data_IF_512851837547
#
_entry.id   IF_512851837547
#
_cell.length_a   1.000
_cell.length_b   1.000
_cell.length_c   1.000
_cell.angle_alpha   90.00
_cell.angle_beta   90.00
_cell.angle_gamma   90.00
#
_symmetry.space_group_name_H-M   'P 1'
#
loop_
_entity.id
_entity.type
_entity.pdbx_description
1 polymer ?
#
# COMPACT_ATOMS: atom_id res chain seq x y z
N UNK A 1 25.47 -21.42 -0.31
CA UNK A 1 24.17 -21.90 -1.20
C UNK A 1 23.14 -20.51 -1.26
N UNK A 2 22.69 -20.69 -2.78
CA UNK A 2 21.74 -19.69 -2.96
C UNK A 2 20.01 -20.48 -3.14
N UNK A 3 19.57 -19.49 -2.87
CA UNK A 3 18.09 -19.97 -3.48
C UNK A 3 17.57 -18.95 -4.36
N UNK A 4 17.57 -19.20 -5.65
CA UNK A 4 17.49 -18.75 -6.62
C UNK A 4 16.13 -17.93 -6.90
N UNK A 5 15.11 -18.99 -6.42
CA UNK A 5 13.80 -18.78 -6.96
C UNK A 5 12.63 -18.62 -5.34
N UNK A 6 12.15 -17.67 -5.23
CA UNK A 6 10.69 -18.12 -4.35
C UNK A 6 9.75 -17.30 -4.79
N UNK A 7 8.43 -17.89 -3.91
CA UNK A 7 7.24 -17.16 -4.33
C UNK A 7 6.52 -17.56 -6.00
N UNK A 8 6.76 -16.23 -6.69
CA UNK A 8 5.91 -16.42 -7.91
C UNK A 8 4.70 -17.09 -8.39
N UNK A 9 4.80 -18.14 -8.88
CA UNK A 9 3.36 -19.36 -9.09
C UNK A 9 2.86 -19.42 -7.96
N UNK A 10 3.49 -19.30 -6.63
CA UNK A 10 3.17 -20.27 -5.26
C UNK A 10 1.78 -19.38 -4.57
N UNK A 11 2.05 -17.52 -5.38
CA UNK A 11 0.97 -16.82 -4.82
C UNK A 11 0.83 -15.47 -5.83
N UNK A 12 0.56 -15.66 -6.83
CA UNK A 12 -0.17 -14.53 -8.15
C UNK A 12 -1.10 -13.95 -7.89
N UNK A 13 -0.79 -12.63 -7.58
CA UNK A 13 -1.22 -11.43 -7.32
C UNK A 13 -1.15 -9.83 -8.11
N UNK A 14 -1.78 -9.60 -8.49
CA UNK A 14 -2.22 -8.49 -9.51
C UNK A 14 -2.22 -7.23 -8.90
N UNK A 15 -2.41 -5.83 -9.40
CA UNK A 15 -2.12 -4.49 -9.18
C UNK A 15 -3.56 -4.29 -8.57
N UNK A 16 -4.68 -4.71 -8.97
CA UNK A 16 -6.11 -4.46 -8.33
C UNK A 16 -6.40 -5.48 -7.56
N UNK A 17 -6.22 -6.85 -7.21
CA UNK A 17 -6.21 -7.50 -5.86
C UNK A 17 -6.69 -6.52 -4.78
N UNK A 18 -7.93 -7.67 -4.03
CA UNK A 18 -8.02 -7.21 -2.59
C UNK A 18 -6.90 -6.70 -1.65
N UNK A 19 -6.94 -5.72 -1.20
CA UNK A 19 -5.62 -5.13 -0.27
C UNK A 19 -4.94 -6.38 1.08
N UNK A 20 -5.98 -7.07 1.40
CA UNK A 20 -5.22 -8.09 2.22
C UNK A 20 -4.60 -9.26 1.64
N UNK A 21 -4.79 -9.43 0.23
CA UNK A 21 -4.28 -9.92 -0.70
C UNK A 21 -3.09 -9.39 -1.13
N UNK A 22 -2.85 -8.40 -0.99
CA UNK A 22 -1.86 -7.75 -2.22
C UNK A 22 -0.35 -7.09 -0.58
N UNK A 23 -0.94 -7.15 0.83
CA UNK A 23 -0.19 -7.46 1.66
C UNK A 23 0.03 -8.75 1.72
N UNK A 24 -0.56 -9.36 1.81
CA UNK A 24 -0.07 -11.06 1.86
C UNK A 24 0.63 -11.72 1.41
N UNK A 25 0.75 -10.76 -0.10
CA UNK A 25 2.07 -11.45 -0.98
C UNK A 25 3.08 -10.91 -0.81
N UNK A 26 2.98 -9.51 -0.01
CA UNK A 26 4.44 -8.41 0.30
C UNK A 26 5.22 -9.32 1.43
N UNK A 27 3.98 -9.78 2.27
CA UNK A 27 4.23 -10.34 4.05
C UNK A 27 4.77 -11.83 3.88
N UNK A 28 4.49 -12.34 2.46
CA UNK A 28 5.30 -13.89 1.78
C UNK A 28 6.57 -13.78 1.41
N UNK A 29 6.49 -12.41 0.90
CA UNK A 29 8.48 -11.62 0.64
C UNK A 29 8.94 -11.65 1.88
N UNK A 30 8.45 -11.00 3.04
CA UNK A 30 9.03 -10.76 4.10
C UNK A 30 9.32 -12.22 4.39
N UNK A 31 8.38 -13.06 4.83
CA UNK A 31 9.27 -14.47 5.32
C UNK A 31 10.39 -15.46 5.05
N UNK A 32 10.20 -15.23 3.58
CA UNK A 32 11.58 -15.90 3.03
C UNK A 32 12.84 -15.24 2.93
N UNK A 33 12.62 -13.94 3.03
CA UNK A 33 13.59 -12.94 3.32
C UNK A 33 14.41 -13.15 4.82
N UNK A 34 12.96 -13.12 6.27
CA UNK A 34 13.79 -13.04 7.27
C UNK A 34 14.16 -14.50 6.92
N UNK A 35 13.84 -15.70 7.10
CA UNK A 35 14.56 -17.04 6.65
C UNK A 35 15.93 -16.74 6.68
N UNK A 36 16.34 -16.11 4.98
CA UNK A 36 16.96 -16.04 4.22
C UNK A 36 18.49 -15.54 5.11
N UNK A 37 17.78 -14.20 6.04
CA UNK A 37 19.07 -13.70 6.76
C UNK A 37 18.93 -14.66 8.22
N UNK A 38 18.07 -15.25 8.24
CA UNK A 38 18.63 -16.04 9.85
C UNK A 38 20.03 -17.00 9.47
N UNK A 39 20.36 -17.86 8.54
CA UNK A 39 21.18 -18.92 8.28
C UNK A 39 22.50 -17.92 7.60
N UNK A 40 23.55 -17.53 8.34
CA UNK A 40 24.84 -17.43 7.53
C UNK A 40 25.43 -18.28 6.23
N UNK A 41 25.09 -19.61 6.41
CA UNK A 41 25.48 -20.29 4.94
C UNK A 41 24.99 -20.17 4.21
N UNK A 42 24.05 -19.62 3.91
CA UNK A 42 22.82 -19.16 2.99
C UNK A 42 23.66 -17.49 2.45
N UNK A 43 23.85 -17.62 1.19
CA UNK A 43 24.51 -16.06 0.65
C UNK A 43 23.37 -15.46 0.02
N UNK A 44 22.03 -15.73 -0.23
CA UNK A 44 21.29 -14.78 -0.11
C UNK A 44 19.86 -15.59 -0.36
N UNK A 45 18.52 -15.13 -1.08
CA UNK A 45 17.30 -15.45 -1.67
C UNK A 45 16.77 -14.22 -2.66
N UNK A 46 16.78 -14.71 -3.97
CA UNK A 46 16.37 -14.29 -4.96
C UNK A 46 14.86 -14.58 -4.95
N UNK A 47 13.69 -13.20 -5.34
CA UNK A 47 12.54 -13.42 -5.00
C UNK A 47 12.13 -13.30 -6.98
N UNK A 48 11.16 -14.64 -7.22
CA UNK A 48 10.22 -14.85 -8.21
C UNK A 48 9.52 -13.83 -8.01
N UNK A 49 9.17 -12.18 -8.93
CA UNK A 49 9.99 -12.01 -9.69
C UNK A 49 9.97 -10.14 -9.25
N UNK A 50 10.80 -9.71 -10.89
CA UNK A 50 10.88 -8.27 -10.56
C UNK A 50 9.48 -7.10 -11.22
N UNK A 51 8.95 -8.09 -12.45
CA UNK A 51 7.78 -7.53 -12.58
C UNK A 51 6.85 -8.47 -13.44
N UNK A 52 5.84 -8.37 -13.43
CA UNK A 52 4.75 -9.52 -14.50
C UNK A 52 5.58 -9.10 -15.71
N UNK A 53 5.20 -10.54 -16.60
CA UNK A 53 5.57 -10.59 -17.52
C UNK A 53 4.29 -11.55 -18.26
N UNK A 54 4.62 -11.37 -19.44
CA UNK A 54 3.76 -12.32 -20.91
C UNK A 54 4.46 -13.48 -20.85
N UNK A 55 3.93 -14.47 -20.94
CA UNK A 55 3.48 -15.96 -21.19
C UNK A 55 3.02 -16.67 -22.32
N UNK A 56 3.61 -17.87 -22.36
CA UNK A 56 2.71 -18.64 -23.00
C UNK A 56 1.42 -19.28 -22.45
N UNK A 57 0.41 -20.01 -23.32
CA UNK A 57 -0.92 -20.17 -23.22
C UNK A 57 -1.03 -21.59 -21.67
N UNK A 58 0.41 -21.73 -21.93
CA UNK A 58 0.10 -22.73 -20.75
C UNK A 58 0.18 -21.99 -19.38
N UNK A 59 0.67 -21.09 -19.28
CA UNK A 59 0.74 -20.82 -17.95
C UNK A 59 0.15 -19.26 -17.39
N UNK A 60 -0.09 -18.36 -16.09
CA UNK A 60 -0.76 -17.22 -16.09
C UNK A 60 -1.84 -17.36 -16.04
N UNK A 61 -3.13 -16.58 -15.88
CA UNK A 61 -4.22 -16.12 -15.56
C UNK A 61 -5.55 -16.36 -16.16
N UNK A 62 -4.78 -16.66 -17.88
CA UNK A 62 -5.66 -17.28 -19.20
C UNK A 62 -5.21 -16.10 -19.96
N UNK A 63 -4.63 -14.77 -19.65
CA UNK A 63 -4.77 -14.06 -20.07
C UNK A 63 -3.35 -13.26 -20.73
N UNK A 64 -2.26 -14.81 -20.90
CA UNK A 64 -1.20 -14.66 -20.97
C UNK A 64 0.07 -13.80 -20.40
N UNK A 65 -0.71 -13.21 -19.22
CA UNK A 65 0.30 -13.13 -18.14
C UNK A 65 0.46 -13.53 -16.75
N UNK A 66 1.59 -13.64 -16.18
CA UNK A 66 2.05 -14.33 -14.92
C UNK A 66 2.20 -12.81 -13.93
N UNK A 67 1.06 -12.83 -13.53
CA UNK A 67 1.36 -12.01 -12.21
C UNK A 67 2.14 -12.06 -10.91
N UNK A 68 3.50 -12.64 -11.13
CA UNK A 68 4.43 -12.59 -10.36
C UNK A 68 5.28 -11.45 -9.76
N UNK A 69 5.02 -10.35 -10.20
CA UNK A 69 6.03 -9.19 -10.28
C UNK A 69 5.77 -9.07 -8.72
N UNK A 70 7.13 -8.20 -8.19
CA UNK A 70 6.31 -7.35 -6.98
C UNK A 70 6.11 -6.07 -7.40
N UNK A 71 6.43 -5.44 -8.79
CA UNK A 71 6.20 -4.66 -10.08
C UNK A 71 5.19 -5.00 -11.23
N UNK A 72 4.26 -4.47 -11.70
CA UNK A 72 3.20 -4.79 -12.71
C UNK A 72 4.19 -4.83 -14.28
N UNK A 73 3.56 -5.35 -15.12
CA UNK A 73 4.28 -5.28 -16.31
C UNK A 73 5.11 -3.80 -16.93
N UNK A 74 4.52 -2.89 -16.44
CA UNK A 74 5.18 -1.44 -16.58
C UNK A 74 6.19 -1.11 -15.60
N UNK A 75 6.45 -1.87 -14.73
CA UNK A 75 7.41 -2.09 -13.61
C UNK A 75 6.98 -0.45 -12.50
N UNK A 76 5.79 -0.65 -12.63
CA UNK A 76 4.96 0.28 -11.91
C UNK A 76 4.82 -0.65 -10.25
N UNK A 77 5.55 -0.03 -8.98
CA UNK A 77 5.50 -1.18 -7.83
C UNK A 77 4.07 -0.99 -7.26
N UNK A 78 3.95 -2.76 -6.86
CA UNK A 78 3.14 -3.24 -5.65
C UNK A 78 3.41 -2.63 -4.62
N UNK A 79 2.53 -2.73 -3.36
CA UNK A 79 2.84 -2.93 -2.18
C UNK A 79 4.24 -3.92 -1.88
N UNK A 80 4.26 -5.35 -2.37
CA UNK A 80 5.87 -6.28 -2.07
C UNK A 80 6.80 -5.31 -2.99
N UNK A 81 6.81 -4.68 -3.60
CA UNK A 81 8.24 -3.77 -4.33
C UNK A 81 8.97 -2.68 -2.71
N UNK A 82 7.89 -2.34 -1.89
CA UNK A 82 7.81 -1.12 -0.57
C UNK A 82 8.78 -1.64 0.55
N UNK A 83 8.36 -3.63 0.24
CA UNK A 83 9.66 -4.21 1.24
C UNK A 83 10.86 -4.58 0.71
N UNK A 84 11.06 -4.70 -0.12
CA UNK A 84 12.44 -4.58 -0.88
C UNK A 84 13.12 -3.49 -0.46
N UNK A 85 12.17 -2.25 -1.10
CA UNK A 85 12.83 -0.93 -0.72
C UNK A 85 13.42 -1.04 0.75
N UNK A 86 12.45 -0.81 1.32
CA UNK A 86 12.56 -0.66 2.83
C UNK A 86 13.98 -1.24 3.36
N UNK A 87 14.33 -2.45 2.78
CA UNK A 87 15.52 -2.94 3.37
C UNK A 87 17.05 -2.47 2.68
N UNK A 88 16.88 -1.81 1.78
CA UNK A 88 18.32 -0.99 1.04
C UNK A 88 18.14 -0.08 0.73
N UNK A 89 17.35 1.09 0.69
CA UNK A 89 16.58 2.29 0.42
C UNK A 89 16.51 3.17 1.73
N UNK A 90 16.65 4.84 1.40
CA UNK A 90 16.01 5.64 2.69
C UNK A 90 14.65 6.31 1.84
N UNK A 91 14.27 6.49 3.15
CA UNK A 91 13.08 7.10 3.28
C UNK A 91 12.10 6.57 2.13
N UNK A 92 11.45 4.83 2.82
CA UNK A 92 10.84 4.32 2.44
C UNK A 92 9.34 4.64 2.68
N UNK A 93 8.03 4.01 2.49
CA UNK A 93 7.58 4.81 3.53
C UNK A 93 5.78 4.47 2.96
N UNK A 94 5.25 2.93 3.01
CA UNK A 94 4.36 2.70 1.97
C UNK A 94 3.34 1.80 3.39
N UNK A 95 1.90 2.94 3.13
CA UNK A 95 0.96 1.91 4.13
C UNK A 95 -0.13 1.19 3.24
N UNK A 96 0.09 -0.24 4.13
CA UNK A 96 -0.34 -1.55 3.74
C UNK A 96 -2.37 -1.48 3.47
N UNK A 97 -2.78 0.05 3.76
CA UNK A 97 -4.00 -0.41 3.86
C UNK A 97 -4.38 0.85 3.32
N UNK A 98 -5.98 0.48 3.19
CA UNK A 98 -6.97 2.17 2.33
C UNK A 98 -7.60 2.55 3.73
N UNK A 99 -8.36 1.24 4.18
CA UNK A 99 -9.38 1.61 5.12
C UNK A 99 -10.34 1.53 4.54
N UNK A 100 -10.86 1.24 3.54
CA UNK A 100 -11.66 1.27 3.04
C UNK A 100 -12.89 0.21 3.54
N UNK A 101 -14.04 0.51 4.31
CA UNK A 101 -14.55 -0.27 5.24
C UNK A 101 -15.37 -1.46 4.11
N UNK A 102 -15.73 -1.66 3.01
CA UNK A 102 -16.29 -2.30 2.02
C UNK A 102 -15.08 -3.35 1.57
N UNK A 103 -13.96 -3.34 1.68
CA UNK A 103 -12.62 -3.75 0.51
C UNK A 103 -12.22 -4.69 1.58
N UNK A 104 -12.85 -4.86 2.91
CA UNK A 104 -12.54 -5.63 4.35
C UNK A 104 -13.72 -6.63 4.10
N UNK A 105 -13.53 -8.18 4.42
CA UNK A 105 -14.44 -9.60 4.47
C UNK A 105 -15.00 -8.69 5.86
N UNK A 106 -15.95 -8.84 5.75
CA UNK A 106 -17.41 -8.37 7.08
C UNK A 106 -17.25 -6.95 7.69
N UNK A 107 -16.72 -6.30 6.74
CA UNK A 107 -16.54 -4.54 6.88
C UNK A 107 -15.25 -4.60 7.98
N UNK A 108 -14.41 -5.54 8.43
CA UNK A 108 -14.05 -5.11 9.60
C UNK A 108 -12.52 -4.29 9.16
N UNK A 109 -12.49 -3.57 10.48
CA UNK A 109 -11.06 -3.06 10.28
C UNK A 109 -9.31 -3.69 11.20
N UNK A 110 -9.03 -4.57 9.78
CA UNK A 110 -7.77 -5.20 9.44
C UNK A 110 -6.47 -4.25 10.36
N UNK A 111 -5.82 -4.96 10.73
CA UNK A 111 -4.63 -4.50 11.54
C UNK A 111 -3.75 -4.18 9.56
N UNK A 112 -3.13 -2.98 9.95
CA UNK A 112 -2.18 -2.23 8.68
C UNK A 112 -0.84 -2.59 9.18
N UNK A 113 -0.17 -3.44 8.20
CA UNK A 113 1.20 -3.47 7.76
C UNK A 113 2.06 -1.93 7.40
N UNK A 114 3.22 -1.01 7.91
CA UNK A 114 3.53 -0.47 7.41
C UNK A 114 4.95 -0.92 6.62
N UNK A 115 5.68 -1.31 5.60
CA UNK A 115 6.48 -1.27 4.79
C UNK A 115 7.37 0.30 5.16
N UNK A 116 8.43 -0.24 5.90
CA UNK A 116 9.31 1.54 5.64
C UNK A 116 10.89 1.18 6.75
N UNK A 117 11.94 2.11 6.08
CA UNK A 117 12.86 2.17 6.98
C UNK A 117 12.70 3.44 8.23
N UNK A 118 11.79 3.42 8.67
CA UNK A 118 11.76 4.47 9.95
C UNK A 118 12.33 3.61 11.33
N UNK A 119 12.58 4.31 12.01
CA UNK A 119 12.42 3.63 13.35
C UNK A 119 11.16 2.89 14.33
N UNK A 120 10.03 3.75 14.21
CA UNK A 120 8.83 3.94 14.00
C UNK A 120 7.47 4.55 13.69
N UNK A 121 6.42 4.52 13.60
CA UNK A 121 4.89 4.74 13.22
C UNK A 121 4.20 5.27 14.30
N UNK A 122 4.11 6.74 14.25
CA UNK A 122 2.98 7.20 15.18
C UNK A 122 1.37 7.03 14.19
N UNK A 123 0.07 6.63 15.00
CA UNK A 123 -1.13 6.92 14.41
C UNK A 123 -1.66 7.71 14.86
N UNK A 124 -2.39 8.53 14.25
CA UNK A 124 -3.50 9.63 14.57
C UNK A 124 -4.91 9.49 13.93
N UNK A 125 -6.19 9.69 15.16
CA UNK A 125 -7.09 10.01 14.14
C UNK A 125 -7.72 10.96 14.38
N UNK A 126 -8.24 11.69 13.75
CA UNK A 126 -8.63 13.36 13.39
C UNK A 126 -7.80 14.21 14.66
N UNK A 127 -6.63 13.94 14.35
CA UNK A 127 -5.73 14.85 14.85
C UNK A 127 -5.45 14.10 16.50
N UNK A 128 -5.60 13.30 16.80
CA UNK A 128 -5.66 12.54 18.45
C UNK A 128 -4.72 11.65 17.99
N UNK A 129 -3.48 11.53 19.04
CA UNK A 129 -2.61 10.91 19.03
C UNK A 129 -3.25 9.57 19.45
N UNK A 130 -2.65 8.18 18.92
CA UNK A 130 -3.64 6.86 19.11
C UNK A 130 -2.34 6.37 19.96
N UNK A 131 -1.29 5.98 18.84
CA UNK A 131 -0.39 5.07 19.60
C UNK A 131 1.19 5.16 19.02
N UNK A 132 2.37 4.61 19.14
CA UNK A 132 3.42 4.37 18.59
C UNK A 132 3.60 3.34 18.11
N UNK A 133 4.04 2.65 17.07
CA UNK A 133 4.27 1.30 16.78
C UNK A 133 5.41 0.83 16.38
N UNK A 134 6.41 -0.15 16.44
CA UNK A 134 7.84 -0.21 16.36
C UNK A 134 7.76 -1.47 15.48
N UNK A 135 8.78 -1.76 14.93
CA UNK A 135 9.13 -2.99 13.88
C UNK A 135 8.47 -4.33 14.26
N UNK A 136 7.84 -5.22 13.76
CA UNK A 136 7.59 -6.37 14.35
C UNK A 136 8.57 -7.37 14.32
N UNK A 137 9.22 -7.37 15.22
CA UNK A 137 10.77 -7.78 15.08
C UNK A 137 10.21 -9.51 15.90
N UNK A 138 9.26 -9.74 16.37
CA UNK A 138 8.25 -10.48 16.86
C UNK A 138 8.42 -11.71 15.51
N UNK A 139 7.85 -11.67 14.42
CA UNK A 139 7.47 -11.78 13.23
C UNK A 139 8.75 -12.25 12.37
N UNK A 140 9.38 -11.20 12.29
CA UNK A 140 10.30 -10.39 11.76
C UNK A 140 11.40 -10.41 12.08
N UNK A 141 12.22 -11.35 12.51
CA UNK A 141 13.52 -11.16 13.67
C UNK A 141 15.00 -11.02 12.80
N UNK A 142 14.76 -11.15 11.65
CA UNK A 142 16.40 -10.90 11.12
C UNK A 142 15.92 -10.42 9.99
N UNK A 143 14.74 -9.54 9.37
CA UNK A 143 15.04 -8.15 8.93
C UNK A 143 15.78 -7.29 9.30
N UNK A 144 16.17 -6.42 8.33
CA UNK A 144 16.99 -5.10 8.94
C UNK A 144 15.88 -4.20 9.32
N UNK A 145 14.78 -3.93 8.16
CA UNK A 145 13.66 -3.47 8.90
C UNK A 145 12.22 -4.30 8.73
N UNK A 146 11.90 -4.73 9.33
CA UNK A 146 10.95 -5.56 9.95
C UNK A 146 9.64 -4.53 9.68
N UNK A 147 8.53 -5.20 8.88
CA UNK A 147 7.15 -4.21 8.45
C UNK A 147 6.66 -4.00 10.10
N UNK A 148 6.29 -2.78 10.09
CA UNK A 148 5.44 -2.26 11.08
C UNK A 148 4.21 -2.32 11.73
N UNK A 149 3.57 -3.11 12.31
CA UNK A 149 2.41 -3.90 12.43
C UNK A 149 1.41 -2.74 13.64
N UNK A 150 0.62 -2.32 12.60
CA UNK A 150 -0.32 -1.34 13.42
C UNK A 150 -1.75 -1.97 13.81
N UNK A 151 -2.06 -2.47 14.98
CA UNK A 151 -3.27 -3.05 15.32
C UNK A 151 -3.86 -2.88 16.91
N UNK A 152 -3.66 -1.24 16.84
CA UNK A 152 -4.61 -0.77 18.03
C UNK A 152 -5.20 0.54 17.21
N UNK A 153 -6.32 0.49 17.25
CA UNK A 153 -6.88 1.71 16.65
C UNK A 153 -7.05 2.82 17.70
N UNK A 154 -7.46 2.72 19.37
CA UNK A 154 -7.59 2.79 20.58
C UNK A 154 -6.70 3.80 21.05
N UNK A 155 -5.18 2.80 21.30
CA UNK A 155 -4.38 3.33 22.13
C UNK A 155 -4.50 4.13 23.04
N UNK A 156 -4.14 5.25 23.51
CA UNK A 156 -4.26 6.63 24.49
C UNK A 156 -5.27 7.06 24.65
N UNK A 157 -5.99 7.17 23.60
CA UNK A 157 -7.44 7.70 23.44
C UNK A 157 -8.27 7.16 23.81
N UNK A 158 -8.42 5.74 24.55
CA UNK A 158 -9.45 5.42 25.66
C UNK A 158 -10.15 6.12 26.88
N UNK A 159 -11.28 6.43 26.63
CA UNK A 159 -11.31 7.66 27.74
C UNK A 159 -13.04 7.39 27.92
N UNK A 160 -13.33 6.35 28.90
CA UNK A 160 -14.72 5.95 29.62
C UNK A 160 -14.80 6.45 30.73
N UNK A 161 -14.97 7.71 31.51
CA UNK A 161 -15.20 7.88 32.84
C UNK A 161 -15.88 6.60 34.08
N UNK A 162 -16.84 5.98 33.56
CA UNK A 162 -17.68 4.81 34.06
C UNK A 162 -16.58 3.35 34.57
N UNK A 163 -15.33 3.48 33.82
CA UNK A 163 -14.32 2.30 33.88
C UNK A 163 -13.07 3.08 34.32
N UNK A 164 -12.53 2.39 35.32
CA UNK A 164 -10.77 2.78 35.59
C UNK A 164 -10.19 2.96 35.04
N UNK A 165 -9.11 3.63 34.87
CA UNK A 165 -7.95 3.59 33.87
C UNK A 165 -7.07 2.43 33.92
N UNK A 166 -6.83 2.09 35.08
CA UNK A 166 -6.27 0.50 34.98
C UNK A 166 -6.65 -0.46 34.03
N UNK A 167 -7.80 -0.53 33.91
CA UNK A 167 -8.39 -1.16 33.06
C UNK A 167 -8.54 -1.02 31.81
N UNK A 168 -8.52 -0.08 31.33
CA UNK A 168 -8.41 0.88 29.99
C UNK A 168 -7.67 0.24 28.87
N UNK A 169 -6.04 -0.51 29.03
CA UNK A 169 -5.66 -0.94 28.51
C UNK A 169 -6.31 -2.80 28.03
N UNK A 170 -6.54 -3.52 28.69
CA UNK A 170 -7.05 -4.64 28.44
C UNK A 170 -8.28 -4.46 27.71
N UNK A 171 -9.26 -3.45 27.87
CA UNK A 171 -11.01 -3.50 27.99
C UNK A 171 -10.28 -3.15 25.93
N UNK A 172 -9.70 -2.04 25.76
CA UNK A 172 -8.93 -1.48 24.23
C UNK A 172 -8.20 -2.85 23.54
N UNK A 173 -7.68 -3.75 23.89
CA UNK A 173 -6.98 -4.94 23.69
C UNK A 173 -8.38 -5.72 23.19
N UNK A 174 -9.29 -5.82 23.80
CA UNK A 174 -10.33 -6.80 23.86
C UNK A 174 -11.51 -6.30 22.45
N UNK A 175 -11.52 -4.85 22.34
CA UNK A 175 -12.44 -4.06 21.34
C UNK A 175 -11.54 -4.15 20.14
N UNK A 176 -10.06 -3.98 20.12
CA UNK A 176 -8.89 -4.18 18.72
C UNK A 176 -9.36 -5.31 18.28
N UNK A 177 -9.26 -6.59 19.00
CA UNK A 177 -9.60 -7.96 18.48
C UNK A 177 -10.76 -7.88 18.17
N UNK A 178 -12.04 -7.71 18.43
CA UNK A 178 -12.66 -7.70 18.33
C UNK A 178 -13.15 -7.17 16.29
N UNK A 179 -12.81 -5.55 16.68
CA UNK A 179 -12.31 -4.72 15.68
C UNK A 179 -11.52 -5.66 14.37
N UNK A 180 -10.25 -6.19 14.45
CA UNK A 180 -9.62 -7.05 13.61
C UNK A 180 -10.38 -8.92 13.19
N UNK A 181 -11.26 -9.01 13.93
CA UNK A 181 -11.13 -10.64 13.46
C UNK A 181 -12.68 -11.03 13.80
N UNK A 182 -13.92 -9.97 14.14
CA UNK A 182 -14.85 -9.67 14.44
C UNK A 182 -15.52 -10.55 15.86
N UNK A 183 -16.15 -9.48 16.36
CA UNK A 183 -16.48 -10.00 18.12
C UNK A 183 -17.10 -11.61 18.22
N UNK A 184 -17.74 -12.57 17.42
CA UNK A 184 -17.85 -14.02 17.41
C UNK A 184 -16.68 -14.41 17.67
N UNK A 185 -15.16 -14.08 16.54
CA UNK A 185 -14.34 -15.05 17.17
C UNK A 185 -13.31 -14.83 18.26
N UNK A 186 -13.76 -13.68 18.66
CA UNK A 186 -12.96 -13.64 20.35
C UNK A 186 -12.36 -15.05 20.86
N UNK A 187 -11.26 -14.97 21.89
CA UNK A 187 -10.45 -15.68 22.10
C UNK A 187 -12.14 -16.17 23.68
N UNK A 188 -11.60 -17.35 24.42
CA UNK A 188 -12.12 -17.33 25.38
C UNK A 188 -11.60 -16.55 26.82
N UNK A 189 -10.22 -15.94 26.67
CA UNK A 189 -9.75 -15.16 27.66
C UNK A 189 -10.12 -14.29 27.73
N UNK A 190 -10.70 -13.60 26.29
CA UNK A 190 -11.04 -12.06 25.99
C UNK A 190 -12.24 -12.16 25.85
N UNK A 191 -12.92 -13.34 25.90
CA UNK A 191 -14.60 -13.32 26.57
C UNK A 191 -14.90 -13.13 28.11
N UNK A 192 -13.63 -14.21 28.64
CA UNK A 192 -13.99 -14.34 30.36
C UNK A 192 -13.52 -12.97 30.68
N UNK A 193 -12.56 -11.96 30.15
CA UNK A 193 -11.44 -10.56 30.74
C UNK A 193 -13.28 -9.72 30.42
N UNK A 194 -13.57 -9.65 29.19
CA UNK A 194 -14.96 -8.44 28.86
C UNK A 194 -16.05 -9.15 29.84
N UNK A 195 -16.81 -10.20 30.32
CA UNK A 195 -17.56 -10.52 30.88
C UNK A 195 -17.34 -9.96 32.53
N UNK A 196 -16.15 -9.98 32.62
CA UNK A 196 -15.31 -9.76 34.25
C UNK A 196 -15.88 -7.95 34.46
N UNK A 197 -15.44 -7.77 33.48
CA UNK A 197 -15.45 -6.17 33.30
C UNK A 197 -17.07 -5.45 33.12
N UNK A 198 -17.62 -5.99 32.64
CA UNK A 198 -18.74 -5.15 32.38
C UNK A 198 -19.40 -5.68 33.69
N UNK A 199 -19.35 -6.73 34.54
CA UNK A 199 -20.04 -7.24 35.61
C UNK A 199 -19.52 -6.19 36.59
N UNK A 200 -18.34 -5.87 36.68
CA UNK A 200 -17.64 -4.95 37.57
C UNK A 200 -18.28 -3.30 37.36
N UNK A 201 -18.52 -2.78 35.56
CA UNK A 201 -19.00 -1.40 35.83
C UNK A 201 -20.34 -1.25 35.55
N UNK A 202 -20.88 -2.37 35.72
CA UNK A 202 -22.43 -2.62 35.36
C UNK A 202 -23.02 -1.99 33.89
N UNK A 203 -21.71 -2.27 33.11
CA UNK A 203 -21.81 -2.03 31.94
C UNK A 203 -22.81 -2.92 30.83
N UNK A 204 -23.92 -2.04 30.00
CA UNK A 204 -24.89 -3.01 29.18
C UNK A 204 -24.20 -3.74 27.97
N UNK A 205 -25.03 -4.07 27.01
CA UNK A 205 -24.72 -4.43 25.48
C UNK A 205 -24.82 -3.31 24.86
N UNK A 206 -25.35 -2.34 25.25
CA UNK A 206 -25.64 -0.96 24.75
C UNK A 206 -24.78 -0.06 24.84
N UNK A 207 -24.27 -0.53 26.14
CA UNK A 207 -23.01 0.57 26.15
C UNK A 207 -21.67 0.07 25.63
N UNK A 208 -21.54 -1.35 25.36
CA UNK A 208 -20.39 -2.18 24.70
C UNK A 208 -20.46 -1.35 22.74
N UNK A 209 -21.77 -1.37 22.17
CA UNK A 209 -22.24 -0.95 20.89
C UNK A 209 -21.87 0.39 20.97
N UNK A 210 -21.80 1.41 22.42
CA UNK A 210 -21.78 2.61 21.65
C UNK A 210 -19.79 2.91 22.11
N UNK A 211 -19.32 2.46 23.33
CA UNK A 211 -17.74 2.33 22.99
C UNK A 211 -17.36 2.17 21.61
N UNK A 212 -17.77 0.49 21.35
CA UNK A 212 -17.10 0.11 19.93
C UNK A 212 -17.32 1.00 18.73
N UNK A 213 -18.93 1.74 18.86
CA UNK A 213 -18.98 2.24 17.43
C UNK A 213 -17.97 3.77 18.08
N UNK A 214 -18.35 4.61 19.03
CA UNK A 214 -17.00 5.78 19.60
C UNK A 214 -15.71 5.05 19.17
N UNK A 215 -14.84 4.35 19.34
CA UNK A 215 -13.73 4.22 19.06
C UNK A 215 -13.33 3.22 17.63
N UNK A 216 -13.64 2.50 17.21
CA UNK A 216 -13.89 1.97 15.69
C UNK A 216 -14.53 2.46 14.59
N UNK A 217 -16.05 1.84 14.82
CA UNK A 217 -17.08 2.21 13.69
C UNK A 217 -17.41 3.35 13.39
N UNK A 218 -17.08 4.59 14.09
CA UNK A 218 -17.19 6.08 13.54
C UNK A 218 -18.71 6.33 13.10
N UNK A 219 -19.70 5.27 13.45
CA UNK A 219 -21.10 5.61 12.98
C UNK A 219 -21.65 6.73 13.14
N UNK A 220 -22.22 8.02 12.28
CA UNK A 220 -22.73 9.45 12.92
C UNK A 220 -22.32 10.06 13.19
N UNK A 221 -20.40 10.43 12.84
CA UNK A 221 -19.78 11.25 13.19
C UNK A 221 -18.85 11.96 11.83
N UNK A 222 -18.37 13.07 11.36
CA UNK A 222 -17.07 13.30 10.79
C UNK A 222 -16.67 11.99 10.28
N UNK A 223 -16.12 11.69 9.43
CA UNK A 223 -15.50 10.76 8.72
C UNK A 223 -13.92 10.75 9.27
N UNK A 224 -13.70 9.55 9.83
CA UNK A 224 -12.62 9.81 10.46
C UNK A 224 -11.43 9.90 9.62
N UNK A 225 -10.65 10.43 10.02
CA UNK A 225 -8.72 10.14 8.67
C UNK A 225 -8.13 9.56 9.85
N UNK A 226 -7.18 9.16 9.10
CA UNK A 226 -6.01 8.41 9.78
C UNK A 226 -5.01 8.58 9.56
N UNK A 227 -3.91 9.34 10.53
CA UNK A 227 -2.74 9.71 10.18
C UNK A 227 -1.74 9.13 10.65
N UNK A 228 -0.77 8.71 9.51
CA UNK A 228 0.31 7.67 10.21
C UNK A 228 1.65 8.86 9.96
N UNK A 229 2.62 8.88 10.97
CA UNK A 229 3.86 9.34 11.22
C UNK A 229 4.90 8.40 11.18
N UNK A 230 5.76 8.67 10.19
CA UNK A 230 7.03 7.87 10.15
C UNK A 230 8.19 8.63 10.75
N UNK A 231 9.10 8.13 12.24
CA UNK A 231 10.24 8.60 12.54
C UNK A 231 11.40 7.83 12.13
N UNK A 232 12.24 8.44 12.19
CA UNK A 232 13.95 8.37 11.91
C UNK A 232 15.01 8.90 12.64
N UNK A 233 15.78 8.71 13.85
CA UNK A 233 16.17 9.00 14.57
C UNK A 233 15.67 9.93 15.11
N UNK A 234 14.85 10.26 15.88
CA UNK A 234 13.42 11.08 16.65
C UNK A 234 12.97 12.36 15.89
N UNK A 235 13.20 12.31 14.30
CA UNK A 235 12.60 13.58 13.44
C UNK A 235 11.61 12.57 12.86
N UNK A 236 10.66 13.17 12.65
CA UNK A 236 9.63 12.69 11.18
C UNK A 236 10.31 12.96 10.14
N UNK A 237 9.74 11.81 9.65
CA UNK A 237 10.57 11.65 8.15
C UNK A 237 9.25 11.28 7.03
N UNK A 238 8.20 10.93 7.44
CA UNK A 238 7.18 10.87 6.43
C UNK A 238 5.98 10.86 7.06
N UNK A 239 4.81 11.33 6.59
CA UNK A 239 3.29 11.09 6.81
C UNK A 239 2.38 10.71 5.31
N UNK A 240 1.74 9.77 6.10
CA UNK A 240 0.59 9.67 5.40
C UNK A 240 -0.76 9.77 5.51
N UNK A 241 -1.80 10.51 5.09
CA UNK A 241 -2.87 9.87 5.49
C UNK A 241 -4.06 9.10 5.06
N UNK A 242 -5.04 8.81 5.46
CA UNK A 242 -5.88 7.75 4.76
C UNK A 242 -7.30 8.17 5.00
N UNK A 243 -8.40 8.30 4.28
CA UNK A 243 -9.89 8.76 4.86
C UNK A 243 -11.29 8.30 3.35
N UNK A 244 -11.79 8.21 3.96
CA UNK A 244 -12.94 8.35 2.88
C UNK A 244 -12.60 9.61 1.47
N UNK A 245 -12.37 8.61 0.22
CA UNK A 245 -11.84 9.81 -0.78
C UNK A 245 -13.28 10.66 -1.72
N UNK A 246 -13.01 11.66 -1.66
CA UNK A 246 -14.27 12.64 -1.90
C UNK A 246 -13.76 13.40 -3.33
N UNK A 247 -12.42 13.45 -4.32
CA UNK A 247 -11.99 14.08 -5.21
C UNK A 247 -11.13 13.25 -5.32
N UNK A 248 -10.76 13.44 -7.01
CA UNK A 248 -9.61 12.16 -7.51
C UNK A 248 -8.73 13.37 -8.43
N UNK A 249 -7.84 12.91 -8.73
CA UNK A 249 -6.84 13.69 -9.56
C UNK A 249 -5.92 12.46 -10.31
N UNK A 250 -5.20 13.35 -11.38
CA UNK A 250 -4.27 12.23 -12.02
C UNK A 250 -2.93 12.70 -11.26
N UNK A 251 -1.96 12.07 -11.31
CA UNK A 251 -0.24 12.60 -11.29
C UNK A 251 0.53 11.63 -12.05
N UNK A 252 1.21 12.10 -12.92
CA UNK A 252 2.10 11.82 -14.03
C UNK A 252 3.01 12.09 -13.48
N UNK A 253 4.59 11.03 -13.72
CA UNK A 253 5.52 11.30 -14.11
C UNK A 253 6.86 10.68 -15.06
N UNK A 254 7.72 11.14 -15.43
CA UNK A 254 8.30 10.74 -16.66
C UNK A 254 9.94 10.47 -16.05
N UNK A 255 10.08 9.04 -16.19
CA UNK A 255 11.23 8.57 -16.26
C UNK A 255 12.50 9.77 -16.79
N UNK A 256 12.39 10.37 -17.82
CA UNK A 256 13.27 11.53 -18.62
C UNK A 256 12.30 12.49 -19.09
N UNK A 257 12.75 13.71 -19.59
CA UNK A 257 12.25 14.45 -20.31
C UNK A 257 12.78 14.93 -21.50
N UNK A 258 14.28 14.85 -21.76
CA UNK A 258 14.94 14.77 -22.15
C UNK A 258 15.75 13.38 -23.11
N UNK A 259 15.23 13.46 -24.55
CA UNK A 259 15.45 12.27 -25.08
C UNK A 259 16.22 12.55 -26.26
N UNK A 260 17.61 11.46 -26.42
CA UNK A 260 18.56 11.46 -27.78
C UNK A 260 17.83 10.38 -29.00
N UNK A 261 17.93 11.24 -30.33
CA UNK A 261 17.83 10.51 -30.95
C UNK A 261 19.26 10.34 -32.30
N UNK A 262 20.38 9.82 -31.66
CA UNK A 262 21.20 9.23 -32.39
C UNK A 262 21.91 7.75 -33.20
N UNK A 263 22.63 7.51 -32.95
CA UNK A 263 22.55 6.17 -33.75
C UNK A 263 21.49 5.14 -33.30
N UNK A 264 20.95 5.43 -32.34
CA UNK A 264 19.63 4.73 -31.81
C UNK A 264 18.60 5.49 -31.06
N UNK A 265 17.19 5.45 -31.37
CA UNK A 265 16.04 5.89 -30.93
C UNK A 265 16.30 5.71 -28.97
N UNK A 266 15.96 6.62 -28.35
CA UNK A 266 15.90 6.64 -26.90
C UNK A 266 14.28 6.37 -26.75
N UNK A 267 14.05 5.90 -25.41
CA UNK A 267 12.45 5.74 -24.47
C UNK A 267 12.67 6.12 -23.34
N UNK A 268 11.42 7.34 -23.32
CA UNK A 268 10.85 7.46 -22.09
C UNK A 268 9.43 6.26 -21.59
N UNK A 269 9.93 6.21 -20.03
CA UNK A 269 8.38 5.68 -19.75
C UNK A 269 7.68 7.23 -18.89
N UNK A 270 6.78 7.30 -19.57
CA UNK A 270 5.39 8.32 -18.31
C UNK A 270 4.74 7.19 -17.74
N UNK A 271 4.75 7.20 -16.56
CA UNK A 271 3.52 6.85 -15.50
C UNK A 271 2.77 7.70 -14.90
N UNK A 272 0.96 7.16 -15.15
CA UNK A 272 0.31 8.12 -14.50
C UNK A 272 -0.22 7.18 -13.70
N UNK A 273 -0.81 7.67 -12.50
CA UNK A 273 -1.62 7.24 -11.36
C UNK A 273 -2.89 8.15 -11.36
N UNK A 274 -4.22 7.77 -10.47
CA UNK A 274 -5.29 8.30 -10.54
C UNK A 274 -5.18 7.90 -8.81
N UNK A 275 -5.22 9.47 -8.09
CA UNK A 275 -5.00 9.53 -7.16
C UNK A 275 -6.79 10.06 -5.72
N UNK A 276 -6.81 9.46 -4.67
CA UNK A 276 -7.74 10.56 -4.11
C UNK A 276 -7.14 11.95 -3.69
N UNK A 277 -7.68 12.65 -2.99
CA UNK A 277 -7.42 13.89 -1.86
C UNK A 277 -5.80 13.99 -1.07
N UNK A 278 -5.96 12.64 -0.62
CA UNK A 278 -4.86 11.53 0.54
C UNK A 278 -3.70 11.56 -0.09
N UNK A 279 -3.30 11.06 -2.00
CA UNK A 279 -2.78 10.66 -2.37
C UNK A 279 -2.63 9.17 -2.29
N UNK A 280 -3.73 8.42 -2.00
CA UNK A 280 -4.05 7.32 -2.15
C UNK A 280 -4.48 6.99 -3.41
N UNK A 281 -3.18 5.85 -3.88
CA UNK A 281 -3.39 5.11 -5.41
C UNK A 281 -5.62 4.10 -5.40
N UNK A 282 -5.92 4.52 -6.11
CA UNK A 282 -7.30 4.12 -6.42
C UNK A 282 -7.30 2.87 -7.12
N UNK A 283 -6.95 1.97 -6.75
CA UNK A 283 -6.63 0.46 -6.81
C UNK A 283 -8.15 -0.47 -8.24
N UNK A 284 -9.25 0.22 -7.65
CA UNK A 284 -10.08 -0.09 -8.39
C UNK A 284 -10.58 0.65 -9.42
N UNK A 285 -10.02 1.15 -9.78
CA UNK A 285 -9.98 2.54 -10.97
C UNK A 285 -9.78 1.83 -12.31
N UNK A 286 -10.64 1.72 -13.07
CA UNK A 286 -10.01 0.91 -14.41
C UNK A 286 -10.44 2.10 -15.61
N UNK A 287 -10.21 3.29 -15.19
CA UNK A 287 -10.65 4.78 -16.25
C UNK A 287 -10.06 4.72 -17.92
N UNK A 288 -10.85 4.88 -18.74
CA UNK A 288 -10.15 4.72 -20.05
C UNK A 288 -9.59 5.93 -20.06
N UNK A 289 -7.92 5.78 -20.63
CA UNK A 289 -6.80 6.82 -20.85
C UNK A 289 -6.68 6.98 -22.18
N UNK A 290 -6.81 8.16 -22.97
CA UNK A 290 -6.46 8.71 -24.26
C UNK A 290 -5.24 9.48 -23.92
N UNK A 291 -3.80 9.04 -25.37
CA UNK A 291 -3.23 9.42 -25.44
C UNK A 291 -2.39 9.90 -26.79
N UNK A 292 -1.78 11.00 -26.94
CA UNK A 292 -1.79 11.35 -27.68
C UNK A 292 -0.05 12.45 -27.72
N UNK A 293 0.71 12.05 -29.08
CA UNK A 293 1.55 12.53 -29.01
C UNK A 293 2.12 14.03 -29.77
N UNK A 294 3.22 15.10 -29.54
CA UNK A 294 3.49 15.80 -30.41
C UNK A 294 4.51 16.18 -31.04
N UNK A 295 5.02 16.40 -31.85
CA UNK A 295 6.44 16.67 -31.92
C UNK A 295 7.36 15.94 -32.05
N UNK A 296 8.48 15.28 -32.76
CA UNK A 296 8.97 14.28 -32.72
C UNK A 296 9.46 13.19 -31.96
N UNK A 297 8.10 12.26 -31.15
CA UNK A 297 7.97 11.23 -30.96
C UNK A 297 6.82 10.77 -31.14
N UNK A 298 7.32 9.40 -30.62
CA UNK A 298 6.08 8.42 -31.07
C UNK A 298 5.86 7.43 -30.23
N UNK A 299 4.45 7.15 -29.64
CA UNK A 299 3.93 6.26 -28.87
C UNK A 299 4.61 4.74 -28.93
N UNK A 300 4.90 4.34 -27.98
CA UNK A 300 4.80 2.69 -28.07
C UNK A 300 3.63 1.97 -27.19
N UNK A 301 2.66 1.28 -27.59
CA UNK A 301 1.71 1.11 -27.77
C UNK A 301 0.39 1.39 -28.39
N UNK A 302 -0.81 1.12 -27.88
CA UNK A 302 -2.23 1.83 -28.17
C UNK A 302 -2.27 3.16 -27.76
N UNK A 303 -3.23 3.66 -28.35
CA UNK A 303 -3.19 5.24 -27.99
C UNK A 303 -4.72 5.31 -26.83
N UNK A 304 -5.43 4.11 -26.70
CA UNK A 304 -6.38 3.81 -25.85
C UNK A 304 -6.29 2.56 -24.65
N UNK A 305 -6.23 2.87 -23.58
CA UNK A 305 -5.70 2.02 -22.89
C UNK A 305 -6.45 2.08 -21.58
N UNK A 306 -6.49 0.92 -20.55
CA UNK A 306 -7.23 1.36 -19.26
C UNK A 306 -6.50 1.93 -18.41
N UNK A 307 -6.38 2.21 -17.27
CA UNK A 307 -6.19 2.10 -15.68
C UNK A 307 -6.21 0.68 -15.36
N UNK A 308 -4.85 0.06 -14.79
CA UNK A 308 -4.85 -1.24 -13.77
C UNK A 308 -4.54 -1.05 -12.45
N UNK A 309 -5.48 -1.02 -11.83
CA UNK A 309 -5.56 -0.76 -10.16
C UNK A 309 -4.99 0.35 -10.47
N UNK A 310 -5.81 1.83 -10.73
CA UNK A 310 -5.57 3.14 -10.81
C UNK A 310 -3.91 3.46 -11.42
N UNK A 311 -2.97 2.79 -11.82
CA UNK A 311 -2.16 2.86 -12.78
C UNK A 311 -1.95 2.39 -13.73
N UNK A 312 -1.16 2.84 -15.12
CA UNK A 312 -0.39 2.59 -15.79
C UNK A 312 0.62 3.59 -15.94
N UNK A 313 1.32 3.00 -17.54
CA UNK A 313 2.58 3.92 -18.16
C UNK A 313 2.83 3.33 -19.44
N UNK A 314 3.16 4.33 -20.25
CA UNK A 314 3.34 4.30 -21.34
C UNK A 314 4.77 4.70 -21.49
N UNK A 315 5.03 4.05 -23.02
CA UNK A 315 6.31 4.81 -23.60
C UNK A 315 6.85 5.48 -24.31
N UNK A 316 7.37 6.61 -24.58
CA UNK A 316 7.30 7.42 -26.04
C UNK A 316 9.00 7.13 -26.49
N UNK A 317 8.97 6.73 -27.31
CA UNK A 317 10.03 7.06 -28.25
C UNK A 317 10.34 8.34 -29.23
N UNK A 318 11.91 8.91 -29.16
CA UNK A 318 12.31 9.87 -30.39
C UNK A 318 11.94 9.23 -31.22
N UNK A 319 12.16 10.51 -32.03
CA UNK A 319 12.03 10.23 -33.48
C UNK A 319 13.41 11.66 -34.14
N UNK A 320 13.80 10.90 -35.80
CA UNK A 320 15.07 11.76 -35.76
C UNK A 320 14.89 13.09 -35.92
N UNK A 321 15.97 13.96 -35.70
CA UNK A 321 15.75 15.73 -35.34
C UNK A 321 17.13 15.79 -35.99
N UNK A 322 16.76 17.53 -36.92
CA UNK A 322 18.10 17.82 -37.36
C UNK A 322 18.35 19.25 -36.59
N UNK A 323 18.02 18.99 -35.70
CA UNK A 323 17.77 19.93 -34.59
C UNK A 323 17.17 19.80 -33.05
N UNK A 324 17.60 20.67 -32.17
CA UNK A 324 16.70 20.25 -30.78
C UNK A 324 15.14 20.68 -31.36
N UNK A 325 14.17 19.96 -30.61
CA UNK A 325 12.94 19.79 -30.85
C UNK A 325 12.19 19.81 -29.91
N UNK A 326 10.82 20.94 -29.40
CA UNK A 326 9.94 20.36 -28.66
C UNK A 326 8.82 19.16 -29.02
N UNK A 327 8.65 18.24 -28.11
CA UNK A 327 7.83 17.56 -28.35
C UNK A 327 6.59 17.19 -26.85
N UNK A 328 5.36 16.63 -27.24
CA UNK A 328 4.56 16.52 -25.95
C UNK A 328 3.60 15.18 -26.23
N UNK A 329 3.52 15.15 -24.73
CA UNK A 329 2.34 13.31 -24.79
C UNK A 329 1.08 14.21 -23.46
N UNK A 330 0.17 14.32 -23.98
CA UNK A 330 -1.29 14.54 -23.94
C UNK A 330 -2.31 13.44 -23.46
N UNK A 331 -2.14 13.34 -22.05
CA UNK A 331 -3.17 12.23 -21.51
C UNK A 331 -4.51 12.53 -21.03
N UNK A 332 -5.69 12.20 -21.11
CA UNK A 332 -6.84 12.93 -21.25
C UNK A 332 -7.59 11.54 -20.49
N UNK A 333 -8.35 11.68 -19.53
CA UNK A 333 -9.10 10.92 -18.90
C UNK A 333 -10.49 11.47 -18.01
N UNK A 334 -11.23 11.12 -17.32
CA UNK A 334 -12.33 11.29 -16.71
C UNK A 334 -11.74 12.26 -15.60
N UNK A 335 -10.66 12.05 -14.96
CA UNK A 335 -10.27 13.16 -13.70
C UNK A 335 -9.25 14.31 -14.48
N UNK A 336 -9.77 14.35 -15.78
CA UNK A 336 -8.92 15.50 -16.34
C UNK A 336 -7.69 15.47 -17.26
N UNK A 337 -7.11 16.34 -17.52
CA UNK A 337 -5.88 16.06 -19.12
C UNK A 337 -4.66 17.05 -18.42
N UNK A 338 -3.98 16.03 -18.85
CA UNK A 338 -2.39 16.23 -18.42
C UNK A 338 -1.53 16.38 -19.34
N UNK A 339 -0.60 17.35 -19.70
CA UNK A 339 0.69 17.18 -21.24
C UNK A 339 2.07 17.48 -20.30
N UNK A 340 2.63 16.26 -20.64
CA UNK A 340 4.56 15.75 -20.49
C UNK A 340 4.93 16.66 -21.46
N UNK A 341 5.98 17.72 -21.52
CA UNK A 341 6.40 18.31 -22.20
C UNK A 341 8.01 17.75 -22.45
N UNK A 342 8.43 17.54 -23.44
CA UNK A 342 10.12 16.87 -23.63
C UNK A 342 10.88 17.46 -25.00
N UNK A 343 11.95 17.62 -24.58
CA UNK A 343 12.89 17.84 -25.67
C UNK A 343 13.71 16.91 -26.51
N UNK A 344 13.54 16.78 -27.72
CA UNK A 344 14.66 15.87 -28.55
C UNK A 344 15.87 16.43 -29.20
N UNK A 345 16.75 15.90 -29.18
CA UNK A 345 17.79 16.17 -29.37
C UNK A 345 18.74 15.33 -30.14
#
# INVERSE_FOLDING_TARGET
MIVSEFNGHMYPTKPWDPIDRRVKHALRHARVLDDAYAYPELSGAIGWCAFDYNTHQDFGSGDHICYHGVADIFRNRKIAAYLYQSQTQENVFEVGTTFAVGDSNECLMRAAYVFTDCDYVELYRNDRFIKKFFPDQKNFPHLHHAPILVDDFIGETFDEPEIQKRDYAGISKVINEAAQHGSARLGLSSKLYLATRLAKYHLSFDDLTRIYSKYISNWGEKAAVWTFKGYKNGKQVALKSLGPSTTFHYQASASKNHLQNDEVYDVARVSLKKLDQYNTQMAYAFDPISVEVSGPIALLGPSLVSLEGGDISFYVRSLPVSKKSEASLKITGESGTLVIPFNVD
#
